data_IF_871732572406
#
_entry.id   IF_871732572406
#
_cell.length_a   1.000
_cell.length_b   1.000
_cell.length_c   1.000
_cell.angle_alpha   90.00
_cell.angle_beta   90.00
_cell.angle_gamma   90.00
#
_symmetry.space_group_name_H-M   'P 1'
#
loop_
_entity.id
_entity.type
_entity.pdbx_description
1 polymer ?
#
# COMPACT_ATOMS: atom_id res chain seq x y z
N UNK A 1 -16.41 4.62 -22.15
CA UNK A 1 -16.02 3.72 -20.69
C UNK A 1 -16.06 2.63 -21.15
N UNK A 2 -16.60 2.09 -22.04
CA UNK A 2 -16.72 0.88 -22.62
C UNK A 2 -15.30 0.46 -22.97
N UNK A 3 -14.53 0.87 -23.84
CA UNK A 3 -13.34 0.69 -24.55
C UNK A 3 -12.13 0.31 -23.41
N UNK A 4 -11.90 0.60 -22.00
CA UNK A 4 -11.13 1.00 -21.64
C UNK A 4 -11.62 -0.55 -20.28
N UNK A 5 -12.24 -0.83 -19.89
CA UNK A 5 -12.70 -1.88 -18.96
C UNK A 5 -12.36 -3.13 -20.04
N UNK A 6 -13.18 -3.29 -21.63
CA UNK A 6 -12.69 -4.52 -22.70
C UNK A 6 -10.94 -4.19 -22.52
N UNK A 7 -10.27 -3.42 -22.30
CA UNK A 7 -9.15 -3.35 -22.79
C UNK A 7 -8.26 -3.87 -21.76
N UNK A 8 -8.99 -3.57 -20.22
CA UNK A 8 -8.55 -4.11 -19.05
C UNK A 8 -8.42 -5.69 -19.41
N UNK A 9 -9.53 -5.71 -19.12
CA UNK A 9 -9.63 -7.74 -19.07
C UNK A 9 -9.14 -8.61 -20.34
N UNK A 10 -8.46 -7.96 -20.91
CA UNK A 10 -8.17 -8.43 -22.50
C UNK A 10 -6.44 -8.47 -21.41
N UNK A 11 -6.10 -8.06 -20.61
CA UNK A 11 -4.79 -7.96 -19.73
C UNK A 11 -4.95 -9.42 -18.82
N UNK A 12 -3.53 -10.34 -19.32
CA UNK A 12 -3.69 -11.40 -18.27
C UNK A 12 -3.20 -10.99 -16.88
N UNK A 13 -4.40 -11.75 -16.26
CA UNK A 13 -4.33 -11.89 -14.40
C UNK A 13 -2.90 -11.81 -13.73
N UNK A 14 -1.55 -12.54 -14.78
CA UNK A 14 -0.30 -12.35 -13.75
C UNK A 14 -0.01 -11.52 -14.48
N UNK A 15 -0.31 -10.22 -15.17
CA UNK A 15 0.60 -8.85 -15.29
C UNK A 15 -0.09 -7.84 -14.49
N UNK A 16 -1.51 -8.14 -13.75
CA UNK A 16 -2.14 -7.36 -12.89
C UNK A 16 -1.04 -6.63 -11.50
N UNK A 17 -0.23 -7.66 -10.93
CA UNK A 17 0.94 -7.56 -10.09
C UNK A 17 1.96 -6.74 -10.36
N UNK A 18 2.57 -6.61 -11.50
CA UNK A 18 3.23 -6.05 -11.98
C UNK A 18 2.96 -4.20 -12.23
N UNK A 19 1.69 -4.15 -12.74
CA UNK A 19 0.86 -3.07 -13.34
C UNK A 19 0.67 -2.29 -11.96
N UNK A 20 0.10 -2.87 -10.89
CA UNK A 20 0.07 -2.58 -9.29
C UNK A 20 1.25 -2.03 -8.91
N UNK A 21 2.51 -3.26 -8.85
CA UNK A 21 3.41 -2.84 -8.47
C UNK A 21 4.01 -1.36 -8.89
N UNK A 22 4.36 -0.80 -9.99
CA UNK A 22 4.35 0.18 -10.99
C UNK A 22 3.58 1.51 -10.27
N UNK A 23 2.22 1.40 -9.88
CA UNK A 23 1.44 2.40 -8.99
C UNK A 23 1.90 2.41 -7.94
N UNK A 24 2.29 1.51 -6.76
CA UNK A 24 3.04 1.84 -5.70
C UNK A 24 4.35 1.97 -5.93
N UNK A 25 5.30 1.88 -6.68
CA UNK A 25 6.47 2.68 -6.65
C UNK A 25 5.68 4.54 -6.89
N UNK A 26 4.85 4.57 -7.80
CA UNK A 26 4.69 5.96 -7.65
C UNK A 26 3.98 6.66 -6.77
N UNK A 27 3.48 5.58 -6.06
CA UNK A 27 3.17 6.19 -4.58
C UNK A 27 4.30 6.42 -3.31
N UNK A 28 5.04 5.42 -3.58
CA UNK A 28 6.08 5.39 -2.66
C UNK A 28 7.43 6.56 -2.77
N UNK A 29 7.05 6.91 -4.28
CA UNK A 29 7.83 8.32 -5.05
C UNK A 29 7.25 9.97 -4.47
N UNK A 30 5.59 9.55 -3.82
CA UNK A 30 5.09 10.42 -3.88
C UNK A 30 5.32 10.53 -2.32
N UNK A 31 5.51 9.94 -1.64
CA UNK A 31 5.79 9.90 -0.01
C UNK A 31 7.27 10.37 0.07
N UNK A 32 8.38 10.82 -0.76
CA UNK A 32 9.64 10.60 -0.61
C UNK A 32 10.11 11.54 0.56
N UNK A 33 9.08 12.84 0.95
CA UNK A 33 9.52 13.32 1.57
C UNK A 33 8.41 13.60 3.18
N UNK A 34 7.53 12.80 2.99
CA UNK A 34 6.84 11.68 4.66
C UNK A 34 7.29 12.09 5.67
N UNK A 35 8.54 12.27 6.13
CA UNK A 35 8.88 12.73 7.24
C UNK A 35 8.81 13.87 8.17
N UNK A 36 8.76 15.13 6.84
CA UNK A 36 8.16 16.36 7.08
C UNK A 36 6.95 16.33 8.00
N UNK A 37 5.90 15.62 7.10
CA UNK A 37 4.57 15.54 6.96
C UNK A 37 4.34 14.75 8.92
N UNK A 38 4.90 13.81 8.97
CA UNK A 38 4.79 12.77 9.97
C UNK A 38 5.42 14.33 11.28
N UNK A 39 6.56 14.65 11.17
CA UNK A 39 7.06 15.58 12.41
C UNK A 39 6.39 16.80 12.66
N UNK A 40 5.80 17.14 11.76
CA UNK A 40 4.31 18.21 11.47
C UNK A 40 2.99 17.77 12.68
N UNK A 41 2.74 16.86 12.34
CA UNK A 41 1.13 16.25 12.60
C UNK A 41 1.36 15.39 13.36
N UNK A 42 2.68 13.93 13.98
CA UNK A 42 2.35 13.10 15.15
C UNK A 42 2.93 13.28 16.28
N UNK A 43 2.84 12.90 17.12
CA UNK A 43 2.95 12.85 18.56
C UNK A 43 3.98 11.58 19.10
N UNK A 44 4.96 11.52 19.32
CA UNK A 44 5.74 10.13 19.37
C UNK A 44 6.76 9.60 18.41
N UNK A 45 6.73 10.61 17.27
CA UNK A 45 8.11 10.03 16.40
C UNK A 45 9.33 9.77 17.04
N UNK A 46 10.27 9.03 16.80
CA UNK A 46 11.24 8.70 17.26
C UNK A 46 12.41 9.87 16.62
N UNK A 47 12.78 10.41 17.79
CA UNK A 47 13.65 11.60 17.38
C UNK A 47 15.05 11.41 16.54
N UNK A 48 15.41 10.06 16.77
CA UNK A 48 16.15 9.51 15.25
C UNK A 48 15.68 9.53 13.71
N UNK A 49 14.21 9.76 13.54
CA UNK A 49 13.43 9.45 12.38
C UNK A 49 14.07 10.80 11.54
N UNK A 50 14.39 10.68 10.10
CA UNK A 50 14.78 11.37 9.40
C UNK A 50 14.96 11.37 8.21
N UNK A 51 14.92 12.50 7.24
CA UNK A 51 14.65 12.02 5.27
C UNK A 51 14.95 10.83 5.28
N UNK A 52 16.86 10.63 5.73
CA UNK A 52 17.34 9.54 5.22
C UNK A 52 16.59 8.32 5.86
N UNK A 53 16.17 8.05 6.97
CA UNK A 53 15.64 6.84 7.20
C UNK A 53 14.11 6.46 6.45
N UNK A 54 13.19 7.53 6.24
CA UNK A 54 12.10 7.08 5.49
C UNK A 54 12.43 6.74 4.33
N UNK A 55 13.61 7.15 3.53
CA UNK A 55 13.68 7.06 2.23
C UNK A 55 14.54 5.96 1.97
N UNK A 56 15.63 5.57 3.10
CA UNK A 56 15.85 3.83 3.80
C UNK A 56 14.17 2.61 3.52
N UNK A 57 13.41 3.42 4.64
CA UNK A 57 11.97 2.24 4.49
C UNK A 57 11.14 2.23 3.03
N UNK A 58 11.19 3.75 2.59
CA UNK A 58 10.56 3.73 0.91
C UNK A 58 11.70 2.35 -0.01
N UNK A 59 12.79 2.31 -0.02
CA UNK A 59 13.73 1.82 -0.97
C UNK A 59 13.55 0.03 -0.13
N UNK A 60 13.34 -0.33 0.81
CA UNK A 60 13.19 -1.33 1.63
C UNK A 60 11.79 -2.37 1.09
N UNK A 61 10.74 -1.19 1.25
CA UNK A 61 9.37 -1.67 0.78
C UNK A 61 9.26 -2.01 -0.55
N UNK A 62 9.34 -1.08 -1.59
CA UNK A 62 9.58 -1.38 -2.88
C UNK A 62 10.19 -2.86 -3.43
N UNK A 63 11.38 -2.79 -2.81
CA UNK A 63 12.30 -4.27 -3.06
C UNK A 63 11.22 -5.57 -2.40
N UNK A 64 10.72 -5.46 -1.18
CA UNK A 64 9.65 -6.27 -0.86
C UNK A 64 8.47 -6.40 -1.96
N UNK A 65 7.83 -4.81 -2.44
CA UNK A 65 7.14 -5.77 -3.59
C UNK A 65 7.63 -5.85 -4.63
N UNK A 66 8.65 -5.99 -5.23
CA UNK A 66 8.99 -6.70 -6.11
C UNK A 66 9.25 -8.40 -6.21
N UNK A 67 9.78 -8.42 -4.58
CA UNK A 67 10.05 -10.14 -4.50
C UNK A 67 8.40 -10.11 -4.58
N UNK A 68 7.52 -9.89 -4.07
CA UNK A 68 6.22 -10.53 -3.48
C UNK A 68 5.59 -10.09 -4.96
N UNK A 69 5.60 -9.68 -5.80
CA UNK A 69 5.28 -9.69 -7.27
C UNK A 69 5.58 -11.08 -8.34
N UNK A 70 6.91 -11.44 -7.65
CA UNK A 70 7.57 -11.97 -8.47
C UNK A 70 7.35 -13.88 -7.44
N UNK A 71 7.79 -13.42 -6.64
CA UNK A 71 6.78 -14.64 -5.79
C UNK A 71 5.24 -14.78 -6.40
N UNK A 72 4.65 -14.31 -6.36
CA UNK A 72 3.48 -13.98 -6.81
C UNK A 72 2.67 -15.09 -8.45
N UNK A 73 3.62 -14.44 -9.36
CA UNK A 73 3.65 -14.19 -10.77
C UNK A 73 4.78 -15.74 -11.33
N UNK A 74 5.72 -16.41 -10.30
CA UNK A 74 6.72 -16.95 -10.63
C UNK A 74 6.09 -18.36 -11.28
N UNK A 75 4.80 -18.93 -10.33
CA UNK A 75 3.70 -20.27 -10.47
C UNK A 75 3.58 -20.40 -11.75
N UNK A 76 2.81 -19.37 -12.45
CA UNK A 76 2.32 -18.71 -13.86
C UNK A 76 0.46 -19.31 -13.51
N UNK A 77 0.18 -19.75 -12.74
CA UNK A 77 -1.35 -20.21 -12.26
C UNK A 77 -1.93 -18.98 -11.66
N UNK A 78 -3.30 -18.34 -12.32
CA UNK A 78 -3.66 -16.97 -11.96
C UNK A 78 -3.96 -16.96 -10.80
N UNK A 79 -4.64 -18.26 -10.13
CA UNK A 79 -5.53 -18.52 -8.76
C UNK A 79 -4.52 -18.50 -8.06
N UNK A 80 -3.08 -19.73 -8.21
CA UNK A 80 -2.07 -19.00 -6.93
C UNK A 80 -1.30 -17.77 -6.93
N UNK A 81 -1.49 -16.69 -8.09
CA UNK A 81 -0.88 -15.46 -7.84
C UNK A 81 -2.45 -14.54 -7.43
N UNK A 82 -3.26 -15.00 -7.34
CA UNK A 82 -4.41 -14.31 -6.74
C UNK A 82 -4.11 -14.33 -4.91
N UNK A 83 -4.20 -15.58 -4.94
CA UNK A 83 -3.50 -16.26 -3.15
C UNK A 83 -2.96 -15.47 -2.70
N UNK A 84 -1.41 -15.31 -3.28
CA UNK A 84 -0.61 -14.88 -2.78
C UNK A 84 -0.65 -12.98 -3.05
N UNK A 85 -0.89 -12.45 -4.02
CA UNK A 85 -1.03 -10.90 -3.92
C UNK A 85 -1.93 -10.00 -3.61
N UNK A 86 -3.23 -10.91 -3.27
CA UNK A 86 -4.04 -10.09 -2.86
C UNK A 86 -4.21 -9.59 -1.23
N UNK A 87 -3.07 -10.46 -0.32
CA UNK A 87 -2.73 -9.34 0.75
C UNK A 87 -2.02 -8.64 0.60
N UNK A 88 -0.75 -8.28 -0.48
CA UNK A 88 -0.82 -7.17 -0.35
C UNK A 88 -1.12 -6.20 -1.11
N UNK A 89 -2.14 -6.15 -1.85
CA UNK A 89 -3.29 -4.84 -2.41
C UNK A 89 -4.24 -4.35 -1.00
N UNK A 90 -4.73 -5.73 -0.38
CA UNK A 90 -5.24 -5.62 1.14
C UNK A 90 -4.52 -4.58 2.19
N UNK A 91 -3.23 -4.69 2.61
CA UNK A 91 -2.34 -3.55 2.99
C UNK A 91 -2.22 -2.25 2.14
N UNK A 92 -1.87 -2.08 1.16
CA UNK A 92 -1.75 -1.20 0.14
C UNK A 92 -3.09 -0.25 0.30
N UNK A 93 -4.18 -0.72 0.65
CA UNK A 93 -5.61 -0.17 0.04
C UNK A 93 -5.50 0.53 1.57
N UNK A 94 -5.09 -0.05 2.84
CA UNK A 94 -5.88 0.20 4.04
C UNK A 94 -4.65 1.40 4.19
N UNK A 95 -3.00 1.66 3.75
CA UNK A 95 -2.24 2.58 3.53
C UNK A 95 -2.47 3.86 2.85
N UNK A 96 -3.65 3.67 1.67
CA UNK A 96 -3.96 4.21 1.03
C UNK A 96 -5.45 5.52 1.89
N UNK A 97 -6.28 4.22 2.13
CA UNK A 97 -6.92 4.80 2.89
C UNK A 97 -6.68 5.74 3.96
N UNK A 98 -5.59 5.69 4.75
CA UNK A 98 -4.70 6.08 5.77
C UNK A 98 -4.23 7.29 5.30
N UNK A 99 -4.15 7.96 3.86
CA UNK A 99 -3.28 9.10 3.54
C UNK A 99 -4.64 9.98 3.12
N UNK A 100 -5.56 9.61 3.04
CA UNK A 100 -7.03 9.78 2.58
C UNK A 100 -7.97 10.37 3.69
N UNK A 101 -7.08 9.50 5.12
CA UNK A 101 -7.70 10.25 6.35
C UNK A 101 -6.81 11.35 7.04
N UNK A 102 -5.53 11.11 6.91
CA UNK A 102 -4.82 12.15 7.27
C UNK A 102 -4.74 13.03 6.40
N UNK A 103 -4.60 13.34 5.34
CA UNK A 103 -5.22 14.81 4.54
C UNK A 103 -6.55 15.05 4.76
N UNK A 104 -7.34 14.21 4.97
CA UNK A 104 -8.99 15.06 5.94
C UNK A 104 -8.70 15.52 6.99
N UNK A 105 -8.03 14.76 7.94
CA UNK A 105 -7.46 15.21 9.49
C UNK A 105 -7.20 16.46 9.71
N UNK A 106 -6.27 16.31 9.36
CA UNK A 106 -5.00 17.35 9.45
C UNK A 106 -5.20 18.59 8.80
N UNK A 107 -6.54 18.60 7.79
CA UNK A 107 -6.92 20.04 6.75
C UNK A 107 -5.58 19.90 5.51
N UNK A 108 -4.78 19.36 5.48
CA UNK A 108 -3.73 19.25 4.56
C UNK A 108 -3.07 18.10 3.75
N UNK A 109 -2.40 18.89 2.72
CA UNK A 109 -1.93 17.32 1.86
C UNK A 109 -0.64 16.44 2.55
N UNK A 110 -1.67 15.43 2.77
CA UNK A 110 -0.55 14.07 2.92
C UNK A 110 0.38 13.69 2.18
N UNK A 111 1.61 13.13 1.97
CA UNK A 111 1.91 12.45 0.75
C UNK A 111 1.68 11.30 0.97
N UNK A 112 1.56 11.13 -0.52
CA UNK A 112 0.71 9.83 -0.80
C UNK A 112 -0.89 9.66 -1.00
N UNK A 113 -1.59 10.51 -0.85
CA UNK A 113 -3.05 10.70 -1.40
C UNK A 113 -3.04 10.80 -2.43
N UNK A 114 -2.45 11.44 -3.65
CA UNK A 114 -3.08 12.14 -5.24
C UNK A 114 -3.15 10.29 -5.40
N UNK A 115 -2.02 9.36 -5.51
CA UNK A 115 -1.68 8.07 -5.88
C UNK A 115 -2.38 6.88 -5.45
N UNK A 116 -2.73 7.09 -4.22
CA UNK A 116 -3.63 6.62 -3.45
C UNK A 116 -4.79 6.41 -3.50
N UNK A 117 -5.47 7.60 -3.67
CA UNK A 117 -7.57 8.09 -4.68
C UNK A 117 -7.26 7.67 -5.90
N UNK A 118 -6.33 8.31 -6.88
CA UNK A 118 -6.39 7.91 -8.36
C UNK A 118 -5.94 6.84 -8.81
N UNK A 119 -4.78 6.13 -8.38
CA UNK A 119 -4.34 4.60 -8.84
C UNK A 119 -4.56 3.56 -7.88
N UNK A 120 -4.15 3.68 -6.54
CA UNK A 120 -4.11 2.33 -5.37
C UNK A 120 -5.51 1.91 -5.03
N UNK A 121 -6.33 2.55 -5.24
CA UNK A 121 -8.00 2.39 -4.49
C UNK A 121 -8.54 2.19 -5.84
N UNK A 122 -8.45 1.98 -6.73
CA UNK A 122 -9.45 2.18 -8.21
C UNK A 122 -9.05 0.73 -8.49
N UNK A 123 -7.91 0.78 -8.94
CA UNK A 123 -7.21 -0.57 -9.52
C UNK A 123 -7.11 -1.57 -8.50
N UNK A 124 -6.68 -1.76 -7.29
CA UNK A 124 -6.51 -2.64 -6.40
C UNK A 124 -7.92 -3.05 -5.86
N UNK A 125 -9.01 -2.29 -5.92
CA UNK A 125 -10.04 -2.58 -5.90
C UNK A 125 -10.73 -3.74 -7.07
N UNK A 126 -10.27 -3.62 -8.27
CA UNK A 126 -10.43 -3.93 -9.55
C UNK A 126 -10.05 -4.98 -10.22
N UNK A 127 -8.31 -5.26 -9.22
CA UNK A 127 -7.80 -6.64 -9.46
C UNK A 127 -8.39 -7.72 -8.21
N UNK A 128 -8.96 -7.29 -7.39
CA UNK A 128 -10.04 -7.96 -6.24
C UNK A 128 -11.19 -8.33 -6.71
N UNK A 129 -11.83 -7.79 -7.09
CA UNK A 129 -13.08 -7.81 -7.97
C UNK A 129 -12.97 -8.77 -9.26
N UNK A 130 -12.24 -8.59 -9.96
CA UNK A 130 -11.82 -9.57 -11.33
C UNK A 130 -10.99 -10.98 -10.45
N UNK A 131 -10.01 -10.96 -9.65
CA UNK A 131 -10.14 -12.13 -8.61
C UNK A 131 -11.11 -13.08 -8.25
N UNK A 132 -12.26 -12.54 -8.02
CA UNK A 132 -13.51 -13.07 -7.31
C UNK A 132 -14.15 -13.41 -8.57
N UNK A 133 -14.48 -12.75 -9.77
CA UNK A 133 -15.17 -12.98 -10.84
C UNK A 133 -14.88 -13.93 -11.51
N UNK A 134 -13.44 -13.95 -11.65
CA UNK A 134 -12.81 -14.82 -12.42
C UNK A 134 -12.96 -16.49 -11.60
N UNK A 135 -13.40 -16.39 -10.14
CA UNK A 135 -12.98 -17.61 -9.65
C UNK A 135 -11.99 -18.27 -9.37
N UNK A 136 -10.77 -16.94 -8.84
CA UNK A 136 -8.97 -17.21 -8.93
C UNK A 136 -9.64 -17.57 -7.20
N UNK A 137 -10.06 -16.34 -6.72
CA UNK A 137 -10.37 -17.10 -5.19
C UNK A 137 -11.97 -16.56 -4.74
N UNK A 138 -12.22 -17.71 -3.75
CA UNK A 138 -13.54 -17.66 -3.37
C UNK A 138 -13.96 -15.78 -2.27
N UNK A 139 -15.17 -15.81 -2.44
CA UNK A 139 -15.90 -14.48 -2.25
C UNK A 139 -15.60 -14.09 -0.75
N UNK A 140 -15.06 -15.27 -0.03
CA UNK A 140 -15.40 -15.39 1.89
C UNK A 140 -13.91 -14.33 1.79
N UNK A 141 -12.76 -15.01 0.98
CA UNK A 141 -11.27 -14.90 1.34
C UNK A 141 -11.52 -13.57 0.77
N UNK A 142 -12.26 -12.52 0.01
CA UNK A 142 -11.93 -10.81 -0.01
C UNK A 142 -12.55 -10.36 0.47
N UNK A 143 -13.78 -10.71 1.50
CA UNK A 143 -14.53 -10.32 2.79
C UNK A 143 -13.52 -10.31 3.63
N UNK A 144 -12.94 -11.38 3.87
CA UNK A 144 -11.52 -11.46 4.88
C UNK A 144 -10.38 -10.54 4.88
N UNK A 145 -9.99 -10.17 3.09
CA UNK A 145 -9.33 -9.15 3.60
C UNK A 145 -10.20 -7.37 3.25
N UNK A 146 -11.22 -7.73 2.81
CA UNK A 146 -11.86 -6.31 3.75
C UNK A 146 -12.09 -6.04 4.94
N UNK A 147 -12.27 -7.00 5.56
CA UNK A 147 -12.71 -7.11 6.93
C UNK A 147 -11.20 -6.52 7.68
N UNK A 148 -9.99 -7.11 7.04
CA UNK A 148 -8.78 -6.65 7.77
C UNK A 148 -8.43 -5.14 7.55
N UNK A 149 -8.64 -4.82 5.73
CA UNK A 149 -8.62 -3.35 5.28
C UNK A 149 -9.52 -2.27 6.60
N UNK A 150 -10.69 -2.64 6.74
CA UNK A 150 -11.48 -1.99 7.44
C UNK A 150 -11.43 -1.48 9.47
N UNK A 151 -10.38 -2.62 9.70
CA UNK A 151 -9.67 -2.90 11.32
C UNK A 151 -8.30 -2.03 11.15
N UNK A 152 -7.32 -2.27 9.98
CA UNK A 152 -6.57 -1.47 10.45
C UNK A 152 -7.10 0.26 10.00
N UNK A 153 -7.86 0.50 9.58
CA UNK A 153 -8.38 1.72 8.93
C UNK A 153 -8.97 2.48 10.02
N UNK A 154 -9.81 1.80 10.93
CA UNK A 154 -10.56 1.94 12.01
C UNK A 154 -9.41 2.38 13.29
N UNK A 155 -8.21 1.27 13.50
CA UNK A 155 -7.17 1.46 14.40
C UNK A 155 -6.42 3.23 13.85
N UNK A 156 -6.21 3.62 12.74
CA UNK A 156 -5.66 5.02 11.91
C UNK A 156 -6.33 6.02 12.61
N UNK A 157 -7.84 6.32 12.20
CA UNK A 157 -8.81 6.67 13.17
C UNK A 157 -9.17 6.96 14.40
N UNK A 158 -9.09 5.61 15.27
CA UNK A 158 -8.78 5.77 16.39
C UNK A 158 -7.58 6.96 17.20
N UNK A 159 -6.37 6.25 16.46
CA UNK A 159 -5.03 7.04 17.04
C UNK A 159 -4.82 8.44 16.34
N UNK A 160 -5.81 8.93 15.68
CA UNK A 160 -5.92 10.76 15.52
C UNK A 160 -4.21 11.02 14.71
N UNK A 161 -3.86 12.00 16.24
CA UNK A 161 -2.14 12.57 16.16
C UNK A 161 -0.93 11.50 16.65
N UNK A 162 -2.14 10.16 17.18
CA UNK A 162 -0.93 9.33 17.80
C UNK A 162 -0.16 8.81 16.86
N UNK A 163 0.79 8.41 17.11
CA UNK A 163 1.38 7.16 15.39
C UNK A 163 0.65 5.64 16.77
N UNK A 164 0.33 4.90 15.29
CA UNK A 164 0.05 3.78 15.68
C UNK A 164 1.18 2.81 15.60
N UNK A 165 1.03 1.62 16.90
CA UNK A 165 2.07 0.66 16.89
C UNK A 165 2.98 0.47 15.06
N UNK A 166 1.94 0.28 14.46
CA UNK A 166 2.71 -0.63 13.40
C UNK A 166 3.67 1.24 12.52
N UNK A 167 3.16 2.60 12.14
CA UNK A 167 4.01 3.57 11.99
C UNK A 167 5.33 3.67 12.82
N UNK A 168 5.19 3.69 14.29
CA UNK A 168 6.01 3.38 15.21
C UNK A 168 7.68 1.95 14.33
N UNK A 169 7.22 1.35 14.28
CA UNK A 169 7.22 0.09 13.88
C UNK A 169 8.29 0.28 12.59
N UNK A 170 7.26 1.12 11.30
CA UNK A 170 7.98 1.49 10.03
C UNK A 170 9.29 2.23 10.62
N UNK A 171 8.82 3.56 11.21
CA UNK A 171 10.30 4.50 11.77
C UNK A 171 11.27 4.09 12.27
N UNK A 172 11.26 2.86 13.16
CA UNK A 172 12.25 2.03 13.47
C UNK A 172 12.58 1.23 12.84
N UNK A 173 12.46 0.31 11.87
CA UNK A 173 13.03 -0.24 10.81
C UNK A 173 13.75 0.51 9.47
N UNK A 174 13.10 1.92 9.79
CA UNK A 174 13.86 2.96 8.32
C UNK A 174 15.21 3.28 9.29
N UNK A 175 14.88 3.72 10.79
CA UNK A 175 16.18 4.44 11.24
C UNK A 175 17.07 3.48 11.03
N UNK A 176 17.19 2.14 11.91
CA UNK A 176 17.82 0.61 12.18
C UNK A 176 18.58 0.62 10.44
N UNK A 177 17.79 0.55 9.40
CA UNK A 177 18.16 0.89 8.14
C UNK A 177 19.27 1.33 7.78
N UNK A 178 18.94 3.07 7.93
CA UNK A 178 20.09 4.09 7.87
C UNK A 178 21.37 3.82 8.66
N UNK A 179 20.89 3.32 9.45
CA UNK A 179 22.29 3.56 10.56
C UNK A 179 23.23 1.89 10.03
N UNK A 180 22.63 1.44 9.08
CA UNK A 180 23.58 -0.15 8.80
C UNK A 180 24.22 0.10 7.40
N UNK A 181 23.78 1.12 6.95
CA UNK A 181 24.08 1.48 5.37
C UNK A 181 24.77 3.06 5.13
N UNK A 182 25.62 3.20 6.26
CA UNK A 182 26.21 4.26 6.70
C UNK A 182 27.91 4.04 5.03
#
# INVERSE_FOLDING_TARGET
>A
MSNIMTALEQISFLNLPWIFFFMFVLHELEEWNIDRFEHQHFEGLPSTATDRSARMWIGFVVLVGLVWCAAATLPGDPATAAWIFLPAIAILLQNSLQHIYWSYYFKQYAPGVITAALLLIPFGCYVIARAVTQGYVPTWYAVVLAALIMIGFAQTVRAGSKMTPLIRTINNIGVWLSDRIR
#
